data_IF_368576441808
#
_entry.id   IF_368576441808
#
_cell.length_a   1.000
_cell.length_b   1.000
_cell.length_c   1.000
_cell.angle_alpha   90.00
_cell.angle_beta   90.00
_cell.angle_gamma   90.00
#
_symmetry.space_group_name_H-M   'P 1'
#
loop_
_entity.id
_entity.type
_entity.pdbx_description
1 polymer ?
#
# COMPACT_ATOMS: atom_id res chain seq x y z
N UNK A 1 -16.20 2.86 -5.13
CA UNK A 1 -17.22 4.30 -4.76
C UNK A 1 -18.42 3.87 -6.72
N UNK A 2 -17.84 4.58 -7.22
CA UNK A 2 -19.12 4.11 -8.36
C UNK A 2 -19.80 2.66 -8.73
N UNK A 3 -18.95 1.11 -8.24
CA UNK A 3 -20.15 0.53 -7.83
C UNK A 3 -21.52 1.10 -7.19
N UNK A 4 -20.83 1.39 -5.73
CA UNK A 4 -21.94 2.09 -4.65
C UNK A 4 -23.16 2.82 -5.22
N UNK A 5 -23.03 3.46 -6.20
CA UNK A 5 -24.17 4.26 -6.59
C UNK A 5 -25.24 3.86 -8.34
N UNK A 6 -24.44 2.52 -9.12
CA UNK A 6 -24.70 1.97 -10.20
C UNK A 6 -25.44 0.55 -9.71
N UNK A 7 -25.68 0.25 -8.50
CA UNK A 7 -26.49 -1.33 -8.54
C UNK A 7 -25.61 -2.00 -9.41
N UNK A 8 -26.34 -3.38 -9.07
CA UNK A 8 -25.88 -4.43 -9.35
C UNK A 8 -25.69 -4.94 -11.15
N UNK A 9 -23.96 -4.89 -10.74
CA UNK A 9 -23.68 -5.22 -12.45
C UNK A 9 -21.99 -6.13 -12.76
N UNK A 10 -22.05 -6.59 -12.92
CA UNK A 10 -21.66 -8.37 -12.43
C UNK A 10 -20.38 -7.11 -13.25
N UNK A 11 -20.49 -7.00 -14.64
CA UNK A 11 -18.87 -6.46 -15.41
C UNK A 11 -18.12 -5.52 -14.62
N UNK A 12 -18.73 -4.56 -14.38
CA UNK A 12 -18.22 -3.49 -13.07
C UNK A 12 -17.78 -4.16 -12.54
N UNK A 13 -18.58 -4.79 -11.06
CA UNK A 13 -17.72 -6.00 -10.39
C UNK A 13 -16.24 -6.77 -10.37
N UNK A 14 -16.52 -7.65 -11.59
CA UNK A 14 -15.33 -7.65 -12.25
C UNK A 14 -14.19 -6.91 -12.75
N UNK A 15 -14.27 -5.80 -12.99
CA UNK A 15 -13.19 -5.16 -13.48
C UNK A 15 -12.19 -4.13 -12.24
N UNK A 16 -13.66 -3.86 -11.21
CA UNK A 16 -13.48 -3.54 -10.24
C UNK A 16 -12.34 -4.41 -9.05
N UNK A 17 -12.48 -5.61 -9.31
CA UNK A 17 -11.99 -6.25 -8.32
C UNK A 17 -10.84 -6.47 -8.88
N UNK A 18 -10.38 -6.77 -10.32
CA UNK A 18 -9.50 -6.85 -11.56
C UNK A 18 -8.16 -6.04 -11.31
N UNK A 19 -9.00 -4.82 -11.13
CA UNK A 19 -7.60 -3.44 -10.95
C UNK A 19 -7.71 -3.53 -9.34
N UNK A 20 -8.31 -3.99 -8.52
CA UNK A 20 -7.72 -3.45 -7.36
C UNK A 20 -6.44 -4.75 -6.83
N UNK A 21 -6.67 -6.21 -7.60
CA UNK A 21 -6.28 -6.80 -7.32
C UNK A 21 -4.13 -6.62 -7.81
N UNK A 22 -4.28 -6.04 -9.50
CA UNK A 22 -3.50 -5.65 -9.95
C UNK A 22 -2.97 -4.28 -9.12
N UNK A 23 -3.67 -3.58 -8.98
CA UNK A 23 -3.07 -2.41 -7.91
C UNK A 23 -2.74 -3.20 -6.65
N UNK A 24 -2.70 -3.66 -5.84
CA UNK A 24 -2.27 -4.84 -4.57
C UNK A 24 -1.07 -5.48 -5.09
N UNK A 25 -1.33 -5.98 -6.01
CA UNK A 25 0.05 -6.37 -6.09
C UNK A 25 1.54 -5.71 -6.57
N UNK A 26 1.17 -4.39 -7.73
CA UNK A 26 2.31 -3.44 -7.88
C UNK A 26 2.63 -3.09 -6.29
N UNK A 27 1.68 -2.72 -5.87
CA UNK A 27 2.12 -1.95 -4.31
C UNK A 27 2.47 -3.16 -3.33
N UNK A 28 2.72 -4.36 -3.29
CA UNK A 28 3.27 -5.35 -2.92
C UNK A 28 4.77 -5.38 -2.74
N UNK A 29 5.10 -5.71 -4.50
CA UNK A 29 5.68 -5.34 -5.19
C UNK A 29 6.94 -4.44 -4.93
N UNK A 30 6.17 -2.68 -5.09
CA UNK A 30 7.39 -1.66 -5.15
C UNK A 30 7.80 -1.72 -3.52
N UNK A 31 6.48 -2.46 -2.36
CA UNK A 31 7.20 -2.75 -0.93
C UNK A 31 7.99 -3.15 -0.48
N UNK A 32 8.33 -4.59 -1.14
CA UNK A 32 9.01 -5.59 -0.93
C UNK A 32 10.83 -4.73 -1.43
N UNK A 33 10.47 -4.23 -2.69
CA UNK A 33 11.53 -3.36 -3.38
C UNK A 33 12.35 -2.05 -2.33
N UNK A 34 11.38 -1.88 -1.48
CA UNK A 34 11.81 -0.77 -1.02
C UNK A 34 12.27 -1.20 0.61
N UNK A 35 12.00 -2.45 0.93
CA UNK A 35 12.51 -2.79 2.27
C UNK A 35 13.69 -3.49 2.12
N UNK A 36 14.18 -4.37 0.94
CA UNK A 36 15.11 -4.70 0.22
C UNK A 36 16.26 -3.44 0.34
N UNK A 37 15.96 -2.45 -0.51
CA UNK A 37 16.81 -1.29 -0.65
C UNK A 37 17.17 -0.60 0.78
N UNK A 38 16.70 -0.80 1.45
CA UNK A 38 17.07 -0.42 3.10
C UNK A 38 17.76 -1.49 4.41
N UNK A 39 18.08 -2.81 3.36
CA UNK A 39 18.74 -3.77 4.50
C UNK A 39 20.01 -3.57 3.81
N UNK A 40 20.67 -3.59 4.81
CA UNK A 40 22.38 -3.37 4.52
C UNK A 40 22.70 -5.33 3.85
N UNK A 41 23.13 -5.39 3.29
CA UNK A 41 23.77 -6.89 2.86
C UNK A 41 24.33 -7.60 3.87
N UNK A 42 24.83 -7.32 4.36
CA UNK A 42 25.91 -7.71 5.51
C UNK A 42 24.57 -8.88 6.63
N UNK A 43 23.51 -8.30 6.77
CA UNK A 43 22.67 -9.01 7.75
C UNK A 43 20.84 -8.93 6.91
N UNK A 44 21.00 -8.72 5.52
CA UNK A 44 19.58 -8.73 4.74
C UNK A 44 18.47 -9.64 5.53
N UNK A 45 19.06 -10.73 6.13
CA UNK A 45 17.79 -11.94 6.48
C UNK A 45 16.74 -11.45 8.08
N UNK A 46 17.59 -11.05 8.86
CA UNK A 46 16.82 -10.18 10.41
C UNK A 46 16.51 -8.83 9.95
N UNK A 47 17.19 -7.95 9.26
CA UNK A 47 16.77 -6.38 8.57
C UNK A 47 15.42 -6.94 7.69
N UNK A 48 14.90 -7.46 7.34
CA UNK A 48 14.02 -7.67 6.24
C UNK A 48 13.04 -8.67 7.58
N UNK A 49 13.28 -9.20 8.16
CA UNK A 49 12.18 -9.91 8.93
C UNK A 49 11.55 -9.10 9.87
N UNK A 50 12.71 -8.08 10.42
CA UNK A 50 12.10 -7.03 11.48
C UNK A 50 11.36 -5.62 10.81
N UNK A 51 11.45 -5.17 9.66
CA UNK A 51 10.67 -4.09 8.84
C UNK A 51 9.21 -4.67 8.35
N UNK A 52 9.57 -6.32 8.12
CA UNK A 52 8.45 -6.50 7.39
C UNK A 52 7.20 -6.92 8.88
N UNK A 53 8.19 -7.14 9.47
CA UNK A 53 7.21 -7.50 11.10
C UNK A 53 6.04 -6.15 11.24
N UNK A 54 7.41 -5.30 11.14
CA UNK A 54 6.78 -3.51 11.50
C UNK A 54 5.66 -3.30 11.00
N UNK A 55 5.98 -3.31 9.68
CA UNK A 55 4.63 -3.26 8.37
C UNK A 55 3.47 -3.95 8.66
N UNK A 56 4.08 -5.29 9.12
CA UNK A 56 2.69 -5.62 9.40
C UNK A 56 1.67 -5.57 10.82
N UNK A 57 2.06 -4.91 11.49
CA UNK A 57 1.62 -4.73 12.58
C UNK A 57 0.61 -3.22 12.06
N UNK A 58 1.19 -2.60 11.42
CA UNK A 58 0.21 -1.46 10.85
C UNK A 58 -1.20 -2.44 10.33
N UNK A 59 -0.91 -3.66 9.03
CA UNK A 59 -1.85 -3.38 8.96
C UNK A 59 -3.19 -4.46 10.07
N UNK A 60 -2.85 -5.20 11.08
CA UNK A 60 -3.12 -5.39 12.12
C UNK A 60 -3.89 -4.32 12.69
N UNK A 61 -3.55 -3.32 13.17
CA UNK A 61 -4.55 -2.52 13.63
C UNK A 61 -5.30 -1.75 13.25
N UNK A 62 -5.07 -1.51 11.95
CA UNK A 62 -5.99 -0.97 10.68
C UNK A 62 -6.88 -1.63 10.61
N UNK A 63 -6.98 -3.08 10.25
CA UNK A 63 -7.77 -4.19 9.21
C UNK A 63 -8.99 -4.17 10.73
N UNK A 64 -8.96 -4.19 11.65
CA UNK A 64 -10.27 -4.48 12.86
C UNK A 64 -11.37 -3.02 12.48
N UNK A 65 -9.56 -2.25 13.05
CA UNK A 65 -11.01 -0.27 13.19
C UNK A 65 -11.25 -0.34 11.86
N UNK A 66 -11.46 -0.74 10.22
CA UNK A 66 -12.50 -0.45 9.84
C UNK A 66 -13.54 -1.24 9.19
N UNK A 67 -13.97 -1.88 10.10
CA UNK A 67 -15.27 -2.34 10.46
C UNK A 67 -15.91 -1.40 11.47
N UNK A 68 -15.49 -0.81 12.29
CA UNK A 68 -16.17 0.40 12.93
C UNK A 68 -16.53 1.21 12.36
N UNK A 69 -15.74 2.00 11.81
CA UNK A 69 -15.33 3.19 10.70
C UNK A 69 -16.78 2.88 9.54
N UNK A 70 -17.08 1.72 8.92
CA UNK A 70 -17.67 1.49 7.65
C UNK A 70 -18.75 1.68 8.46
N UNK A 71 -19.43 1.12 9.59
CA UNK A 71 -20.72 0.89 10.52
C UNK A 71 -20.76 2.47 10.56
N UNK A 72 -20.38 3.50 10.90
CA UNK A 72 -20.58 4.82 11.05
C UNK A 72 -20.42 5.87 9.95
N UNK A 73 -19.99 5.60 9.03
CA UNK A 73 -19.35 6.35 7.65
C UNK A 73 -19.90 5.65 6.67
N UNK A 74 -20.36 4.58 6.43
CA UNK A 74 -20.91 3.69 5.27
C UNK A 74 -19.74 3.33 4.42
N UNK A 75 -19.54 2.78 3.58
CA UNK A 75 -18.80 1.76 2.51
C UNK A 75 -18.05 3.33 1.59
N UNK A 76 -19.18 4.35 0.95
CA UNK A 76 -18.55 5.23 0.68
C UNK A 76 -18.08 6.15 1.15
N UNK A 77 -18.21 6.49 2.22
CA UNK A 77 -17.39 7.35 3.13
C UNK A 77 -15.94 6.84 3.81
N UNK A 78 -16.00 5.79 3.65
CA UNK A 78 -14.42 4.72 4.16
C UNK A 78 -13.39 4.19 2.73
N UNK A 79 -14.15 4.22 1.44
CA UNK A 79 -13.20 4.44 0.17
C UNK A 79 -12.65 5.52 0.45
N UNK A 80 -13.27 7.05 0.03
CA UNK A 80 -13.04 8.02 0.07
C UNK A 80 -12.06 8.79 1.23
N UNK A 81 -12.07 8.26 2.60
CA UNK A 81 -11.00 8.87 3.54
C UNK A 81 -9.92 7.66 3.03
N UNK A 82 -10.20 6.31 2.87
CA UNK A 82 -8.77 5.73 2.68
C UNK A 82 -8.02 6.58 1.50
N UNK A 83 -8.61 6.47 0.61
CA UNK A 83 -8.23 7.51 -0.68
C UNK A 83 -7.19 8.59 0.11
N UNK A 84 -7.86 9.40 0.61
CA UNK A 84 -7.16 10.64 1.37
C UNK A 84 -5.73 9.57 1.70
N UNK A 85 -6.04 9.07 2.59
CA UNK A 85 -5.08 8.59 2.97
C UNK A 85 -3.35 7.97 2.82
N UNK A 86 -4.24 7.58 1.37
CA UNK A 86 -3.32 7.13 0.58
C UNK A 86 -2.08 8.34 -0.31
N UNK A 87 -2.38 9.13 -0.79
CA UNK A 87 -2.22 10.65 -0.89
C UNK A 87 -0.95 10.62 0.04
N UNK A 88 -0.85 10.94 1.38
CA UNK A 88 0.19 11.12 1.79
C UNK A 88 1.31 9.99 1.86
N UNK A 89 1.50 8.97 1.79
CA UNK A 89 1.92 7.73 1.87
C UNK A 89 2.39 7.79 0.33
N UNK A 90 1.93 8.13 -0.77
CA UNK A 90 2.13 8.09 -1.88
C UNK A 90 3.58 9.44 -1.71
N UNK A 91 3.16 10.79 -1.48
CA UNK A 91 3.81 11.98 -1.63
C UNK A 91 5.08 11.80 -1.18
N UNK A 92 5.40 10.99 0.19
CA UNK A 92 6.68 10.48 0.90
C UNK A 92 7.30 9.23 0.12
N UNK A 93 6.85 8.84 -0.64
CA UNK A 93 7.22 7.58 -1.57
C UNK A 93 7.92 8.42 -2.44
N UNK A 94 7.45 9.41 -3.17
CA UNK A 94 7.68 10.16 -4.28
C UNK A 94 9.05 10.84 -4.18
N UNK A 95 9.03 11.83 -2.89
CA UNK A 95 10.04 12.14 -2.22
C UNK A 95 11.20 11.47 -2.41
N UNK A 96 10.77 10.58 -1.41
CA UNK A 96 11.84 9.86 -1.37
C UNK A 96 12.89 8.42 -2.53
N UNK A 97 11.90 8.85 -3.62
CA UNK A 97 12.62 7.88 -4.80
C UNK A 97 13.40 8.94 -5.58
N UNK A 98 13.97 10.28 -5.24
CA UNK A 98 14.92 11.02 -5.38
C UNK A 98 15.76 10.89 -5.00
N UNK A 99 15.96 10.20 -3.87
CA UNK A 99 16.92 10.02 -2.59
C UNK A 99 17.97 8.27 -3.20
N UNK A 100 16.65 7.85 -3.33
CA UNK A 100 16.83 6.24 -3.44
C UNK A 100 17.57 5.86 -5.10
N UNK A 101 16.75 6.39 -5.72
CA UNK A 101 18.04 6.49 -7.32
C UNK A 101 18.84 7.06 -7.12
N UNK A 102 19.41 8.14 -6.14
CA UNK A 102 20.87 8.33 -6.27
C UNK A 102 22.06 7.64 -5.45
N UNK A 103 21.40 7.13 -4.33
CA UNK A 103 22.10 5.98 -3.39
C UNK A 103 22.26 4.91 -4.76
N UNK A 104 21.60 4.56 -5.45
CA UNK A 104 21.64 3.17 -6.32
C UNK A 104 22.45 3.69 -7.49
N UNK A 105 22.50 4.48 -7.44
CA UNK A 105 23.37 4.95 -9.11
C UNK A 105 25.18 5.29 -8.00
N UNK A 106 24.94 5.57 -7.13
CA UNK A 106 26.52 5.32 -6.14
C UNK A 106 27.33 3.76 -6.28
N UNK A 107 26.45 3.00 -6.02
CA UNK A 107 26.47 1.89 -5.41
C UNK A 107 26.76 0.89 -7.08
N UNK A 108 26.28 1.38 -7.66
CA UNK A 108 26.68 0.54 -9.08
C UNK A 108 27.95 1.38 -9.98
N UNK A 109 28.45 1.70 -9.61
CA UNK A 109 30.01 2.33 -9.39
C UNK A 109 31.03 1.63 -8.78
#
# INVERSE_FOLDING_TARGET
MVLAWIGKSYGMLIFTIAFENFSGGMGTAAFVSLIMGMCNHRFTATQYALLSSLAALGRIFIAPSSGFLVESIGWPGFFFFTFIFSIPGLLLLFRLRFSILNIERIKVR
#
